data_IF_485285609044
#
_entry.id   IF_485285609044
#
_cell.length_a   1.000
_cell.length_b   1.000
_cell.length_c   1.000
_cell.angle_alpha   90.00
_cell.angle_beta   90.00
_cell.angle_gamma   90.00
#
_symmetry.space_group_name_H-M   'P 1'
#
loop_
_entity.id
_entity.type
_entity.pdbx_description
1 polymer ?
#
# COMPACT_ATOMS: atom_id res chain seq x y z
N UNK A 1 11.50 20.56 16.39
CA UNK A 1 10.88 21.50 15.42
C UNK A 1 9.38 21.08 15.35
N UNK A 2 8.76 21.67 16.42
CA UNK A 2 7.56 20.87 17.05
C UNK A 2 6.59 20.48 16.51
N UNK A 3 5.94 20.65 15.58
CA UNK A 3 5.06 20.77 14.55
C UNK A 3 5.37 19.31 13.48
N UNK A 4 6.48 19.14 13.19
CA UNK A 4 7.21 18.08 12.19
C UNK A 4 7.44 16.81 13.21
N UNK A 5 8.22 17.09 14.72
CA UNK A 5 8.62 16.17 15.52
C UNK A 5 7.83 14.65 15.56
N UNK A 6 6.09 15.40 16.12
CA UNK A 6 5.15 13.74 16.04
C UNK A 6 4.85 13.31 14.96
N UNK A 7 5.12 13.78 13.75
CA UNK A 7 5.13 13.45 12.12
C UNK A 7 5.76 12.11 12.07
N UNK A 8 7.47 12.55 12.80
CA UNK A 8 8.42 12.28 12.51
C UNK A 8 8.75 10.77 13.20
N UNK A 9 8.45 11.18 14.45
CA UNK A 9 8.64 10.13 15.94
C UNK A 9 7.19 8.53 15.57
N UNK A 10 6.41 9.32 14.47
CA UNK A 10 5.12 8.15 14.22
C UNK A 10 5.80 7.23 13.03
N UNK A 11 6.58 8.33 12.17
CA UNK A 11 7.09 7.13 10.98
C UNK A 11 8.04 6.43 11.27
N UNK A 12 9.55 6.94 12.40
CA UNK A 12 10.13 6.09 13.02
C UNK A 12 9.39 5.19 13.22
N UNK A 13 8.73 5.15 14.43
CA UNK A 13 8.03 3.87 15.01
C UNK A 13 7.31 2.42 13.87
N UNK A 14 6.68 3.39 13.05
CA UNK A 14 5.94 2.34 12.43
C UNK A 14 7.51 1.53 11.23
N UNK A 15 8.37 2.25 11.00
CA UNK A 15 9.58 1.89 10.70
C UNK A 15 10.10 0.89 11.14
N UNK A 16 10.67 1.47 12.26
CA UNK A 16 11.12 0.58 13.67
C UNK A 16 10.83 -0.80 13.67
N UNK A 17 8.80 -1.23 13.75
CA UNK A 17 8.43 -2.08 13.25
C UNK A 17 8.29 -3.06 12.97
N UNK A 18 8.31 -2.21 11.02
CA UNK A 18 8.53 -2.83 10.12
C UNK A 18 10.17 -4.02 10.05
N UNK A 19 10.94 -2.87 10.17
CA UNK A 19 11.93 -3.44 10.15
C UNK A 19 12.68 -4.77 11.02
N UNK A 20 11.82 -4.45 12.32
CA UNK A 20 12.00 -5.58 12.99
C UNK A 20 11.40 -7.18 12.76
N UNK A 21 10.03 -6.44 12.15
CA UNK A 21 9.31 -8.06 12.01
C UNK A 21 10.15 -8.57 10.73
N UNK A 22 10.68 -8.18 9.72
CA UNK A 22 11.50 -8.54 8.64
C UNK A 22 12.78 -8.81 9.48
N UNK A 23 13.36 -8.69 10.07
CA UNK A 23 14.48 -9.06 10.69
C UNK A 23 14.03 -10.59 11.62
N UNK A 24 13.18 -10.28 12.84
CA UNK A 24 12.97 -12.01 13.14
C UNK A 24 12.41 -12.42 12.95
N UNK A 25 11.51 -12.07 11.56
CA UNK A 25 10.91 -13.20 10.84
C UNK A 25 9.90 -14.22 11.56
N UNK A 26 9.03 -13.63 12.50
CA UNK A 26 8.33 -14.33 13.52
C UNK A 26 7.64 -15.41 13.05
N UNK A 27 6.71 -15.10 11.83
CA UNK A 27 6.37 -16.76 11.37
C UNK A 27 7.35 -17.73 10.63
N UNK A 28 8.50 -17.52 10.55
CA UNK A 28 9.77 -18.88 9.94
C UNK A 28 9.60 -19.96 10.67
N UNK A 29 9.72 -20.08 12.21
CA UNK A 29 9.95 -20.95 13.36
C UNK A 29 8.51 -22.07 12.58
N UNK A 30 7.38 -21.31 13.04
CA UNK A 30 5.75 -22.14 12.92
C UNK A 30 5.67 -22.72 11.22
N UNK A 31 6.03 -22.03 10.57
CA UNK A 31 6.29 -22.42 9.00
C UNK A 31 7.27 -23.45 8.58
N UNK A 32 7.95 -23.39 9.27
CA UNK A 32 9.10 -24.44 9.45
C UNK A 32 8.53 -26.09 10.18
N UNK A 33 8.25 -25.97 11.79
CA UNK A 33 7.55 -26.65 12.19
C UNK A 33 6.17 -27.73 11.29
N UNK A 34 5.46 -26.82 10.83
CA UNK A 34 4.26 -27.07 10.06
C UNK A 34 4.94 -27.65 8.67
N UNK A 35 5.87 -27.52 8.30
CA UNK A 35 6.32 -28.15 6.64
C UNK A 35 6.69 -29.58 7.04
N UNK A 36 7.49 -29.61 8.45
CA UNK A 36 8.37 -31.24 9.28
C UNK A 36 7.00 -31.71 9.74
N UNK A 37 6.17 -31.12 10.09
CA UNK A 37 5.12 -32.27 10.63
C UNK A 37 4.37 -32.59 9.38
N UNK A 38 3.60 -31.71 8.60
CA UNK A 38 2.96 -32.76 7.00
C UNK A 38 4.10 -33.68 6.21
N UNK A 39 5.53 -33.28 6.85
CA UNK A 39 6.43 -34.49 6.18
C UNK A 39 6.31 -35.83 6.70
N UNK A 40 6.73 -35.75 8.12
CA UNK A 40 6.22 -37.07 9.12
C UNK A 40 4.90 -37.56 8.94
N UNK A 41 3.60 -36.77 8.50
CA UNK A 41 2.19 -37.36 8.20
C UNK A 41 2.15 -38.00 6.93
N UNK A 42 3.08 -37.71 5.73
CA UNK A 42 3.34 -38.15 4.84
C UNK A 42 3.79 -39.36 4.36
N UNK A 43 4.84 -39.26 5.10
CA UNK A 43 5.50 -40.65 6.08
C UNK A 43 5.38 -41.66 6.40
N UNK A 44 4.20 -41.28 7.40
CA UNK A 44 3.09 -42.32 8.38
C UNK A 44 2.22 -43.01 7.41
N UNK A 45 1.53 -41.67 6.52
CA UNK A 45 0.46 -42.49 5.66
C UNK A 45 1.24 -43.31 4.63
N UNK A 46 2.67 -42.82 4.22
CA UNK A 46 3.30 -44.13 2.91
C UNK A 46 3.05 -45.70 3.77
N UNK A 47 3.72 -45.39 5.32
CA UNK A 47 3.78 -46.43 5.78
C UNK A 47 2.56 -47.55 6.15
N UNK A 48 1.20 -46.46 6.79
CA UNK A 48 0.31 -47.36 7.07
C UNK A 48 -0.54 -48.24 5.30
N UNK A 49 -0.28 -47.44 3.93
CA UNK A 49 -0.36 -47.73 3.46
C UNK A 49 0.11 -48.85 2.40
N UNK A 50 1.25 -49.15 2.83
CA UNK A 50 2.27 -50.80 2.74
C UNK A 50 1.47 -51.56 3.80
N UNK A 51 1.33 -50.82 4.94
CA UNK A 51 0.35 -52.40 6.08
C UNK A 51 -0.55 -52.43 5.66
N UNK A 52 -1.33 -51.69 5.04
CA UNK A 52 -2.70 -52.01 4.63
C UNK A 52 -2.53 -53.07 3.37
N UNK A 53 -1.52 -53.03 2.02
CA UNK A 53 -1.62 -53.53 1.53
C UNK A 53 -1.10 -55.25 1.47
N UNK A 54 -0.53 -55.74 2.86
CA UNK A 54 0.38 -56.82 3.16
C UNK A 54 -1.01 -56.94 3.99
N UNK A 55 -2.01 -56.44 4.96
CA UNK A 55 -3.15 -56.50 5.42
C UNK A 55 -4.37 -57.64 4.13
N UNK A 56 -3.90 -56.74 3.15
CA UNK A 56 -5.26 -56.99 2.02
C UNK A 56 -5.01 -58.47 1.52
N UNK A 57 -3.70 -58.94 1.27
CA UNK A 57 -3.36 -60.05 0.66
C UNK A 57 -3.49 -61.33 2.27
N UNK A 58 -3.06 -60.99 2.84
CA UNK A 58 -3.61 -61.88 4.38
C UNK A 58 -5.29 -62.07 4.29
N UNK A 59 -5.87 -61.16 4.02
CA UNK A 59 -7.49 -61.37 4.12
C UNK A 59 -7.89 -62.31 2.77
N UNK A 60 -7.66 -61.95 1.80
CA UNK A 60 -7.44 -62.87 0.50
C UNK A 60 -6.96 -64.46 1.16
N UNK A 61 -5.83 -65.02 1.31
CA UNK A 61 -5.25 -66.26 1.60
C UNK A 61 -6.35 -66.30 2.50
N UNK A 62 -6.89 -65.82 3.92
CA UNK A 62 -8.04 -66.38 4.84
C UNK A 62 -9.25 -66.52 3.86
N UNK A 63 -9.76 -65.95 2.67
CA UNK A 63 -10.76 -66.18 2.39
C UNK A 63 -10.93 -67.33 1.87
N UNK A 64 -9.68 -67.32 0.99
CA UNK A 64 -9.28 -68.45 0.07
C UNK A 64 -9.37 -70.29 1.14
N UNK A 65 -8.92 -69.82 2.16
CA UNK A 65 -8.67 -70.97 3.41
C UNK A 65 -10.14 -70.79 3.60
N UNK A 66 -11.31 -70.45 3.64
CA UNK A 66 -12.27 -70.60 4.42
C UNK A 66 -13.15 -71.16 3.21
N UNK A 67 -12.95 -70.67 2.10
CA UNK A 67 -13.70 -71.17 1.08
C UNK A 67 -13.10 -72.75 0.46
N UNK A 68 -11.77 -73.26 0.95
CA UNK A 68 -11.26 -74.64 1.04
C UNK A 68 -12.03 -75.51 1.86
N UNK A 69 -12.18 -74.98 2.99
CA UNK A 69 -12.77 -75.41 4.12
C UNK A 69 -14.17 -75.36 4.02
N UNK A 70 -15.18 -74.66 3.78
CA UNK A 70 -16.62 -74.97 3.13
C UNK A 70 -16.69 -75.60 2.65
N UNK A 71 -15.97 -76.31 1.14
CA UNK A 71 -15.65 -77.04 0.49
C UNK A 71 -15.64 -78.14 1.02
N UNK A 72 -14.95 -78.83 2.08
CA UNK A 72 -14.23 -79.97 2.68
C UNK A 72 -15.45 -80.25 3.69
N UNK A 73 -16.15 -79.26 4.37
CA UNK A 73 -17.48 -79.42 5.51
C UNK A 73 -18.60 -80.09 4.37
N UNK A 74 -18.83 -79.37 3.32
CA UNK A 74 -20.36 -79.67 2.65
C UNK A 74 -19.82 -81.29 2.19
N UNK A 75 -18.63 -81.76 2.26
CA UNK A 75 -18.23 -83.12 2.05
C UNK A 75 -18.53 -84.15 3.20
N UNK A 76 -19.09 -83.64 4.07
CA UNK A 76 -18.59 -84.03 5.65
C UNK A 76 -17.46 -84.66 6.35
N UNK A 77 -15.99 -84.13 6.32
CA UNK A 77 -15.21 -84.39 5.80
C UNK A 77 -14.79 -83.54 7.05
N UNK A 78 -14.91 -82.65 7.33
CA UNK A 78 -14.25 -81.69 8.70
C UNK A 78 -15.82 -81.45 9.35
N UNK A 79 -15.53 -81.46 10.76
CA UNK A 79 -16.12 -81.11 11.76
C UNK A 79 -16.88 -79.29 11.89
N UNK A 80 -18.25 -79.24 12.23
CA UNK A 80 -18.35 -77.42 12.71
C UNK A 80 -17.36 -76.21 13.25
N UNK A 81 -17.43 -77.20 13.99
CA UNK A 81 -15.90 -76.82 14.72
C UNK A 81 -14.42 -75.96 14.12
N UNK A 82 -14.20 -76.82 12.96
CA UNK A 82 -13.06 -76.68 12.43
C UNK A 82 -13.45 -75.37 11.04
N UNK A 83 -14.85 -75.49 10.82
CA UNK A 83 -15.09 -74.59 9.98
C UNK A 83 -15.60 -73.57 10.71
N UNK A 84 -15.97 -72.80 11.96
CA UNK A 84 -16.14 -72.00 12.22
C UNK A 84 -15.24 -71.34 13.04
N UNK A 85 -14.04 -71.99 13.00
CA UNK A 85 -12.61 -71.19 13.46
C UNK A 85 -12.00 -70.49 12.25
N UNK A 86 -12.35 -71.36 11.52
CA UNK A 86 -11.77 -70.62 9.90
C UNK A 86 -12.62 -69.73 9.52
N UNK A 87 -14.27 -69.46 9.65
CA UNK A 87 -14.31 -68.26 9.92
C UNK A 87 -14.38 -66.97 10.75
N UNK A 88 -13.96 -67.46 12.06
CA UNK A 88 -13.68 -66.25 12.86
C UNK A 88 -11.98 -65.77 12.35
N UNK A 89 -11.55 -67.01 11.59
CA UNK A 89 -9.57 -66.06 11.29
C UNK A 89 -10.15 -65.06 10.14
N UNK A 90 -11.17 -65.48 9.25
CA UNK A 90 -11.41 -64.63 8.62
C UNK A 90 -12.17 -63.21 8.82
N UNK A 91 -12.87 -63.14 9.51
CA UNK A 91 -13.56 -62.11 9.95
C UNK A 91 -12.41 -61.01 11.02
N UNK A 92 -11.32 -62.06 11.90
CA UNK A 92 -10.57 -61.17 13.04
C UNK A 92 -9.49 -60.29 11.43
N UNK A 93 -8.97 -60.58 9.99
CA UNK A 93 -8.55 -60.58 9.24
C UNK A 93 -9.71 -59.21 8.76
N UNK A 94 -10.78 -59.59 8.41
CA UNK A 94 -11.12 -58.11 8.12
C UNK A 94 -11.61 -57.23 8.90
N UNK A 95 -11.97 -57.18 9.98
CA UNK A 95 -11.66 -56.35 11.48
C UNK A 95 -9.89 -55.53 10.88
N UNK A 96 -9.00 -56.05 11.23
CA UNK A 96 -7.85 -55.64 11.12
C UNK A 96 -7.53 -54.63 9.88
N UNK A 97 -8.04 -55.46 8.77
CA UNK A 97 -7.95 -54.37 7.50
C UNK A 97 -8.85 -53.21 7.65
N UNK A 98 -10.06 -53.33 8.26
CA UNK A 98 -10.81 -52.20 8.20
C UNK A 98 -10.37 -50.95 8.93
N UNK A 99 -9.86 -51.31 10.22
CA UNK A 99 -9.12 -50.52 11.56
C UNK A 99 -8.13 -49.81 10.57
N UNK A 100 -6.99 -50.76 9.78
CA UNK A 100 -6.04 -50.01 8.90
C UNK A 100 -6.66 -48.91 7.85
N UNK A 101 -7.72 -49.08 7.57
CA UNK A 101 -8.36 -47.91 6.56
C UNK A 101 -8.62 -46.83 7.55
N UNK A 102 -9.48 -47.29 8.41
CA UNK A 102 -9.97 -46.07 9.66
C UNK A 102 -8.88 -45.06 9.66
N UNK A 103 -7.31 -45.41 10.35
CA UNK A 103 -6.21 -45.26 10.76
C UNK A 103 -5.57 -44.50 9.52
N UNK A 104 -5.93 -45.25 8.30
CA UNK A 104 -5.36 -43.74 7.08
C UNK A 104 -6.09 -42.93 6.72
N UNK A 105 -7.44 -43.34 7.30
CA UNK A 105 -8.67 -42.04 6.53
C UNK A 105 -8.21 -40.87 8.12
N UNK A 106 -7.91 -41.13 8.96
CA UNK A 106 -7.69 -40.25 10.40
C UNK A 106 -6.39 -39.23 9.39
N UNK A 107 -5.36 -40.11 9.25
CA UNK A 107 -4.18 -39.47 9.00
C UNK A 107 -3.96 -38.26 7.85
N UNK A 108 -5.26 -38.76 6.53
CA UNK A 108 -5.19 -38.11 5.48
C UNK A 108 -5.47 -37.07 6.09
N UNK A 109 -6.79 -37.11 6.97
CA UNK A 109 -7.98 -35.52 7.69
C UNK A 109 -6.57 -35.26 8.36
N UNK A 110 -5.48 -35.60 9.22
CA UNK A 110 -4.14 -34.40 10.05
C UNK A 110 -3.69 -34.16 9.27
N UNK A 111 -3.49 -34.48 7.55
CA UNK A 111 -2.50 -33.98 6.77
C UNK A 111 -3.44 -32.68 6.46
N UNK A 112 -4.53 -32.92 6.19
CA UNK A 112 -5.33 -31.99 5.75
C UNK A 112 -5.71 -30.56 6.46
N UNK A 113 -5.90 -31.04 7.96
CA UNK A 113 -5.69 -30.27 8.96
C UNK A 113 -4.30 -29.33 9.11
N UNK A 114 -2.81 -29.87 8.88
CA UNK A 114 -1.86 -29.53 9.02
C UNK A 114 -1.56 -28.51 8.16
N UNK A 115 -2.25 -28.86 6.60
CA UNK A 115 -2.00 -28.12 5.52
C UNK A 115 -2.74 -26.93 5.67
N UNK A 116 -3.93 -26.72 6.01
CA UNK A 116 -5.02 -25.66 6.23
C UNK A 116 -3.92 -24.88 7.44
N UNK A 117 -3.69 -25.18 8.09
CA UNK A 117 -2.64 -24.72 9.33
C UNK A 117 -1.53 -24.16 8.59
N UNK A 118 -0.21 -24.48 8.36
CA UNK A 118 0.31 -24.26 6.77
C UNK A 118 0.25 -22.72 6.15
N UNK A 119 -1.17 -23.10 5.91
CA UNK A 119 -1.41 -21.98 4.46
C UNK A 119 -1.94 -20.82 5.63
N UNK A 120 -2.84 -21.05 6.58
CA UNK A 120 -3.11 -19.96 7.33
C UNK A 120 -1.91 -19.20 8.17
N UNK A 121 -0.55 -19.82 8.42
CA UNK A 121 0.46 -19.02 9.39
C UNK A 121 0.82 -18.33 7.63
N UNK A 122 0.42 -19.02 6.41
CA UNK A 122 1.76 -18.64 5.26
C UNK A 122 0.39 -16.77 4.94
N UNK A 123 -0.66 -17.06 4.98
CA UNK A 123 -1.49 -15.54 5.21
C UNK A 123 -1.00 -14.91 6.14
N UNK A 124 -1.48 -15.16 7.19
CA UNK A 124 -0.77 -14.69 8.79
C UNK A 124 0.41 -13.37 8.40
N UNK A 125 1.71 -14.24 7.91
CA UNK A 125 2.83 -13.69 7.69
C UNK A 125 2.68 -12.69 7.25
N UNK A 126 2.13 -12.77 5.65
CA UNK A 126 1.60 -11.77 4.59
C UNK A 126 1.07 -10.58 4.83
N UNK A 127 -0.15 -11.09 5.49
CA UNK A 127 -1.06 -9.87 6.43
C UNK A 127 -0.44 -8.77 7.06
N UNK A 128 0.62 -9.30 7.60
CA UNK A 128 1.10 -8.63 9.28
C UNK A 128 2.29 -7.97 8.24
N UNK A 129 2.86 -8.36 7.15
CA UNK A 129 4.21 -8.16 6.40
C UNK A 129 3.24 -6.19 5.79
N UNK A 130 2.49 -6.99 5.18
CA UNK A 130 1.48 -5.52 4.26
C UNK A 130 0.83 -4.94 5.35
N UNK A 131 0.61 -5.03 6.28
CA UNK A 131 -0.01 -4.04 7.74
C UNK A 131 0.39 -3.11 7.55
N UNK A 132 2.04 -3.99 8.12
CA UNK A 132 3.56 -3.00 8.56
C UNK A 132 4.01 -2.12 7.41
N UNK A 133 4.06 -2.66 6.42
CA UNK A 133 4.42 -1.66 5.12
C UNK A 133 3.78 -0.68 5.02
N UNK A 134 2.11 -0.56 5.19
CA UNK A 134 1.33 0.08 4.46
C UNK A 134 1.45 1.38 5.75
N UNK A 135 1.79 1.20 6.91
CA UNK A 135 1.56 1.80 8.33
C UNK A 135 2.62 2.67 7.88
N UNK A 136 4.08 2.27 7.79
CA UNK A 136 5.04 2.77 7.05
C UNK A 136 5.27 3.89 5.70
N UNK A 137 4.59 3.81 4.76
CA UNK A 137 4.32 4.57 3.47
C UNK A 137 2.58 5.44 4.25
N UNK A 138 2.34 5.35 4.99
CA UNK A 138 1.49 6.20 5.50
C UNK A 138 1.86 7.09 6.18
N UNK A 139 2.72 6.69 7.37
CA UNK A 139 3.51 8.09 8.23
C UNK A 139 4.16 8.75 7.32
N UNK A 140 5.05 7.82 6.66
CA UNK A 140 5.83 9.11 5.76
C UNK A 140 5.35 9.68 4.58
N UNK A 141 4.16 9.26 4.53
CA UNK A 141 3.36 10.42 3.33
C UNK A 141 3.19 12.01 4.27
N UNK A 142 2.45 11.21 5.64
CA UNK A 142 2.13 12.71 6.29
C UNK A 142 3.10 13.02 7.20
N UNK A 143 4.33 12.60 7.32
CA UNK A 143 5.44 13.56 7.35
C UNK A 143 5.85 14.33 5.98
N UNK A 144 5.48 13.95 5.12
CA UNK A 144 6.26 14.77 3.60
C UNK A 144 5.25 16.02 3.34
N UNK A 145 3.85 16.00 4.09
CA UNK A 145 2.82 16.51 4.07
C UNK A 145 3.22 17.96 4.89
N UNK A 146 3.80 17.48 6.48
CA UNK A 146 3.78 18.14 7.54
C UNK A 146 5.23 18.76 7.32
N UNK A 147 5.72 18.44 6.80
CA UNK A 147 7.70 19.35 6.14
C UNK A 147 6.90 19.72 5.09
N UNK A 148 6.05 20.14 3.73
CA UNK A 148 6.08 21.15 2.79
C UNK A 148 5.00 22.18 3.64
N UNK A 149 3.95 21.64 4.91
CA UNK A 149 3.02 22.60 5.19
C UNK A 149 4.17 23.75 6.20
N UNK A 150 4.81 22.55 7.16
CA UNK A 150 6.37 23.95 8.00
C UNK A 150 7.06 24.87 6.72
N UNK A 151 7.42 23.72 5.92
CA UNK A 151 8.41 25.11 4.67
C UNK A 151 7.25 26.37 3.77
N UNK A 152 6.17 26.05 3.49
CA UNK A 152 4.95 26.94 3.17
C UNK A 152 4.65 28.04 4.26
N UNK A 153 4.95 27.66 5.90
CA UNK A 153 4.61 28.31 6.71
C UNK A 153 5.39 29.16 7.47
N UNK A 154 6.71 28.94 7.50
CA UNK A 154 7.76 29.50 7.74
C UNK A 154 9.46 29.93 7.15
N UNK A 155 9.27 29.47 5.58
CA UNK A 155 10.04 29.65 4.54
C UNK A 155 9.20 30.42 3.83
N UNK A 156 10.25 31.86 3.47
CA UNK A 156 10.13 32.77 2.29
C UNK A 156 10.66 32.48 1.54
N UNK A 157 10.42 32.43 0.11
CA UNK A 157 11.23 31.55 -1.12
C UNK A 157 10.01 32.34 -2.26
N UNK A 158 11.02 32.66 -2.94
CA UNK A 158 10.41 33.67 -4.37
C UNK A 158 10.60 32.63 -5.41
N UNK A 159 9.64 32.58 -5.72
CA UNK A 159 9.37 31.97 -7.37
C UNK A 159 9.65 32.37 -8.96
N UNK A 160 10.54 33.76 -8.11
CA UNK A 160 10.91 34.09 -9.74
C UNK A 160 12.70 34.67 -9.40
N UNK A 161 13.25 35.20 -10.52
CA UNK A 161 14.77 34.99 -10.27
C UNK A 161 15.16 36.62 -10.30
N UNK A 162 15.91 37.33 -9.54
CA UNK A 162 15.68 38.56 -9.04
C UNK A 162 16.68 39.36 -7.89
N UNK A 163 16.34 40.66 -7.79
CA UNK A 163 17.52 41.00 -6.79
C UNK A 163 16.70 41.27 -5.57
N UNK A 164 16.54 41.27 -4.54
CA UNK A 164 16.15 41.16 -3.45
C UNK A 164 16.46 42.78 -2.59
N UNK A 165 15.06 43.80 -2.43
CA UNK A 165 15.09 44.76 -1.93
C UNK A 165 14.43 44.76 -0.68
N UNK A 166 15.29 45.14 0.26
CA UNK A 166 14.70 45.50 1.59
C UNK A 166 14.20 47.10 1.82
N UNK A 167 12.78 46.89 2.14
CA UNK A 167 12.31 48.38 2.38
C UNK A 167 12.38 48.77 3.90
N UNK A 168 12.93 48.09 5.35
CA UNK A 168 12.93 48.54 6.35
C UNK A 168 14.81 47.05 6.87
N UNK A 169 15.45 47.66 7.73
CA UNK A 169 16.13 47.04 8.21
C UNK A 169 15.57 45.81 9.40
N UNK A 170 15.97 44.36 8.60
CA UNK A 170 15.76 43.90 9.56
C UNK A 170 17.15 43.22 10.11
N UNK A 171 16.87 42.19 11.58
CA UNK A 171 17.64 41.99 12.44
C UNK A 171 17.21 40.65 12.58
N UNK A 172 18.42 39.64 12.75
CA UNK A 172 18.10 38.12 13.14
C UNK A 172 17.41 38.10 14.43
N UNK A 173 16.79 37.21 14.89
CA UNK A 173 15.50 37.03 15.94
C UNK A 173 14.46 38.33 15.89
N UNK A 174 14.47 39.11 15.06
CA UNK A 174 13.34 40.13 15.17
C UNK A 174 12.02 38.98 14.45
N UNK A 175 10.82 39.79 15.71
CA UNK A 175 9.71 39.45 15.74
C UNK A 175 8.79 39.81 14.42
N UNK A 176 8.29 39.27 13.33
CA UNK A 176 7.11 39.27 12.12
C UNK A 176 6.28 38.84 12.61
N UNK A 177 5.42 39.54 12.05
CA UNK A 177 4.13 39.65 12.04
C UNK A 177 3.27 38.86 10.63
N UNK A 178 1.97 38.23 10.48
CA UNK A 178 1.29 37.80 9.10
C UNK A 178 1.13 39.18 8.52
N UNK A 179 1.73 39.11 7.23
CA UNK A 179 1.45 40.61 6.07
C UNK A 179 2.25 41.48 6.07
N UNK A 180 3.68 40.98 7.44
CA UNK A 180 4.68 42.31 7.22
C UNK A 180 5.40 42.16 5.85
N UNK A 181 5.59 43.32 5.45
CA UNK A 181 6.62 43.27 3.98
C UNK A 181 7.36 42.97 4.21
N UNK A 182 8.75 41.94 4.42
CA UNK A 182 10.08 42.07 5.27
C UNK A 182 10.75 42.37 3.73
N UNK A 183 10.68 41.91 2.20
CA UNK A 183 11.27 42.11 1.28
C UNK A 183 10.63 42.00 -0.22
N UNK A 184 11.20 42.80 -1.18
CA UNK A 184 10.91 42.79 -2.19
C UNK A 184 11.75 42.23 -3.39
N UNK A 185 11.06 41.17 -4.21
CA UNK A 185 11.89 40.64 -5.06
C UNK A 185 11.92 41.33 -6.43
N UNK A 186 12.97 41.99 -7.18
CA UNK A 186 12.94 42.83 -8.47
C UNK A 186 13.29 42.20 -9.40
N UNK A 187 12.45 41.69 -10.47
CA UNK A 187 13.05 40.48 -12.11
C UNK A 187 14.15 41.02 -12.26
N UNK A 188 15.34 39.74 -12.23
CA UNK A 188 16.33 40.30 -13.16
C UNK A 188 16.06 40.68 -14.59
N UNK A 189 14.91 40.12 -15.39
CA UNK A 189 14.49 40.49 -16.76
C UNK A 189 13.64 41.91 -17.02
N UNK A 190 13.99 42.68 -17.39
CA UNK A 190 13.06 43.71 -17.63
C UNK A 190 11.81 43.05 -18.34
N UNK A 191 10.93 42.90 -17.89
CA UNK A 191 9.43 42.83 -18.38
C UNK A 191 9.10 44.57 -18.96
N UNK A 192 9.29 44.09 -20.29
CA UNK A 192 7.75 45.43 -20.83
C UNK A 192 7.31 46.38 -20.05
N UNK A 193 7.39 47.76 -19.96
CA UNK A 193 6.11 48.01 -19.00
C UNK A 193 5.04 48.56 -19.37
N UNK A 194 3.99 48.19 -18.62
CA UNK A 194 2.77 47.90 -19.04
C UNK A 194 2.09 48.95 -18.33
N UNK A 195 1.40 50.39 -19.13
CA UNK A 195 0.64 51.21 -18.67
C UNK A 195 -0.29 50.41 -18.50
N UNK A 196 -1.50 50.55 -17.35
CA UNK A 196 -2.82 50.56 -16.64
C UNK A 196 -3.57 51.54 -16.25
N UNK A 197 -4.57 51.61 -17.47
CA UNK A 197 -5.21 53.02 -17.54
C UNK A 197 -6.66 52.70 -17.75
N UNK A 198 -7.74 53.27 -16.98
CA UNK A 198 -9.28 53.38 -16.63
C UNK A 198 -9.75 54.19 -17.22
N UNK A 199 -10.49 53.75 -17.57
CA UNK A 199 -11.88 55.09 -19.01
C UNK A 199 -13.35 54.88 -18.24
N UNK A 200 -13.66 55.82 -18.30
CA UNK A 200 -15.09 55.34 -17.77
C UNK A 200 -16.07 55.01 -19.61
N UNK A 201 -17.51 54.56 -19.01
CA UNK A 201 -17.92 53.57 -20.18
C UNK A 201 -18.31 54.68 -21.09
N UNK A 202 -18.69 56.12 -21.17
CA UNK A 202 -18.72 57.19 -21.90
C UNK A 202 -17.57 57.77 -22.78
N UNK A 203 -17.73 57.10 -23.91
CA UNK A 203 -16.78 57.31 -25.71
C UNK A 203 -16.29 55.84 -25.30
N UNK A 204 -16.23 55.15 -24.61
CA UNK A 204 -15.31 53.60 -24.70
C UNK A 204 -15.54 52.95 -26.16
N UNK A 205 -16.64 53.07 -26.65
CA UNK A 205 -16.94 52.41 -27.84
C UNK A 205 -16.07 53.00 -29.10
N UNK A 206 -15.20 53.89 -29.00
CA UNK A 206 -14.44 54.53 -30.04
C UNK A 206 -12.76 54.04 -29.83
N UNK A 207 -12.57 53.42 -28.73
CA UNK A 207 -10.85 52.90 -28.93
C UNK A 207 -10.90 51.42 -28.90
N UNK A 208 -10.06 51.36 -30.10
CA UNK A 208 -9.75 49.98 -30.41
C UNK A 208 -8.50 49.41 -30.40
N UNK A 209 -8.03 48.24 -30.02
CA UNK A 209 -6.70 47.45 -30.06
C UNK A 209 -6.46 47.89 -31.02
N UNK A 210 -5.08 48.57 -30.88
CA UNK A 210 -3.71 49.20 -31.65
C UNK A 210 -4.07 50.93 -31.94
N UNK A 211 -4.58 51.16 -31.33
CA UNK A 211 -4.63 52.98 -31.47
C UNK A 211 -3.73 52.68 -30.77
N UNK A 212 -2.74 54.12 -31.28
CA UNK A 212 -1.35 54.70 -30.82
C UNK A 212 -1.99 56.10 -29.42
N UNK A 213 -1.35 55.74 -28.14
CA UNK A 213 -1.60 56.65 -27.15
C UNK A 213 -0.46 57.49 -26.95
N UNK A 214 -0.50 58.61 -26.10
CA UNK A 214 0.71 59.58 -25.85
C UNK A 214 0.54 59.78 -24.38
N UNK A 215 1.29 58.90 -23.69
CA UNK A 215 1.83 59.38 -22.26
C UNK A 215 2.59 60.16 -21.41
N UNK A 216 1.95 60.84 -20.80
CA UNK A 216 2.73 61.81 -19.89
C UNK A 216 2.91 61.17 -18.60
N UNK A 217 4.26 61.80 -18.15
CA UNK A 217 4.33 61.42 -16.87
C UNK A 217 4.26 63.10 -16.15
N UNK A 218 3.87 62.47 -14.51
CA UNK A 218 3.94 63.79 -13.96
C UNK A 218 5.47 64.36 -13.23
N UNK A 219 5.84 63.17 -13.01
CA UNK A 219 7.45 64.22 -12.46
C UNK A 219 8.05 64.17 -13.93
N UNK A 220 8.15 64.28 -15.13
CA UNK A 220 8.77 64.83 -16.05
C UNK A 220 7.74 65.49 -16.79
N UNK A 221 7.69 66.56 -17.20
CA UNK A 221 7.01 67.80 -17.91
C UNK A 221 7.48 67.56 -19.45
N UNK A 222 6.50 67.85 -20.36
CA UNK A 222 6.30 67.33 -21.81
C UNK A 222 7.06 68.29 -22.31
N UNK A 223 7.24 69.29 -21.87
CA UNK A 223 7.64 70.97 -22.38
C UNK A 223 9.43 70.47 -22.41
N UNK A 224 9.91 69.87 -22.02
CA UNK A 224 11.24 68.89 -21.67
C UNK A 224 11.84 67.67 -21.39
N UNK A 225 10.38 66.52 -21.77
CA UNK A 225 11.09 65.70 -21.61
C UNK A 225 10.17 64.65 -22.83
N UNK A 226 9.47 65.56 -23.58
CA UNK A 226 8.21 64.69 -24.44
C UNK A 226 7.72 63.90 -24.10
N UNK A 227 6.75 63.15 -25.19
CA UNK A 227 5.88 62.29 -24.43
C UNK A 227 6.30 60.88 -24.42
N UNK A 228 6.18 59.55 -23.86
CA UNK A 228 6.01 58.72 -24.05
C UNK A 228 5.11 57.85 -25.31
N UNK A 229 5.23 56.80 -26.57
CA UNK A 229 4.45 56.87 -27.45
C UNK A 229 4.08 55.45 -26.83
N UNK A 230 2.50 54.85 -26.55
CA UNK A 230 2.13 53.47 -26.43
C UNK A 230 1.14 52.93 -27.58
N UNK A 231 0.77 52.00 -27.25
CA UNK A 231 0.08 51.31 -28.31
C UNK A 231 -1.12 50.27 -27.43
N UNK A 232 -2.35 50.74 -27.47
CA UNK A 232 -3.06 50.15 -26.73
C UNK A 232 -2.83 48.32 -27.62
N UNK A 233 -2.84 47.26 -26.54
CA UNK A 233 -2.82 45.73 -26.50
C UNK A 233 -4.39 45.02 -26.13
N UNK A 234 -5.00 46.08 -24.72
CA UNK A 234 -6.06 45.31 -24.23
C UNK A 234 -6.94 46.04 -24.17
N UNK A 235 -8.52 45.61 -24.46
CA UNK A 235 -9.53 46.57 -23.46
C UNK A 235 -10.57 45.53 -22.56
N UNK A 236 -10.85 46.29 -21.48
CA UNK A 236 -11.38 44.93 -20.97
C UNK A 236 -12.89 44.64 -21.37
N UNK A 237 -13.64 43.37 -21.64
CA UNK A 237 -14.91 43.45 -21.71
C UNK A 237 -16.26 44.15 -20.74
N UNK A 238 -15.51 44.12 -19.88
CA UNK A 238 -17.04 44.16 -18.49
C UNK A 238 -16.33 45.53 -17.60
N UNK A 239 -16.62 46.53 -17.19
CA UNK A 239 -16.41 47.67 -16.57
C UNK A 239 -15.86 47.12 -15.43
N UNK A 240 -14.97 47.85 -14.19
CA UNK A 240 -14.23 47.58 -12.71
C UNK A 240 -16.78 47.86 -12.11
N UNK A 241 -16.24 47.65 -10.75
CA UNK A 241 -17.26 48.04 -9.59
C UNK A 241 -17.40 49.85 -9.64
N UNK A 242 -16.89 50.36 -10.63
CA UNK A 242 -16.58 51.78 -10.39
C UNK A 242 -17.15 52.36 -11.87
N UNK A 243 -17.94 51.23 -12.51
CA UNK A 243 -17.94 51.55 -14.23
C UNK A 243 -17.16 51.55 -14.85
N UNK A 244 -15.41 51.69 -14.67
CA UNK A 244 -14.98 51.95 -15.98
C UNK A 244 -13.99 50.23 -16.16
N UNK A 245 -13.73 51.03 -17.90
CA UNK A 245 -12.56 49.93 -18.48
C UNK A 245 -11.32 50.06 -18.23
N UNK A 246 -10.84 48.40 -18.26
CA UNK A 246 -9.00 48.65 -18.28
C UNK A 246 -9.04 48.76 -19.34
N UNK A 247 -7.88 49.20 -19.94
CA UNK A 247 -6.70 49.42 -20.94
C UNK A 247 -5.41 48.96 -20.33
N UNK A 248 -4.93 47.83 -21.52
CA UNK A 248 -3.21 47.71 -21.50
C UNK A 248 -2.68 48.44 -22.71
#
# INVERSE_FOLDING_TARGET
MGEIDSYYALFENNYAQYILNKNLQPFSNEALANKNSISELRRRLQNSNAQLELNRAELKLKKTDLQRYTGLYNKGIISTLEIEQKQIEYHQAERNLKSFESSISQIRESISNANKTSKGTEINKTKEELMLLKGVIQAFNQLKIAINDWEKKYVLLSNIDGKVAFANYWRTNETIKQGDLIFTIIPTKNSSFIAKLKTPAANSGKLKIGQKVNISLESYPEEEFGTLQAKVTYISYIPDNDGNYLIL
#
